data_IF_717380092488
#
_entry.id   IF_717380092488
#
_cell.length_a   1.000
_cell.length_b   1.000
_cell.length_c   1.000
_cell.angle_alpha   90.00
_cell.angle_beta   90.00
_cell.angle_gamma   90.00
#
_symmetry.space_group_name_H-M   'P 1'
#
loop_
_entity.id
_entity.type
_entity.pdbx_description
1 polymer ?
#
# COMPACT_ATOMS: atom_id res chain seq x y z
N UNK A 1 15.67 5.14 24.89
CA UNK A 1 15.36 6.30 24.93
C UNK A 1 15.16 6.80 23.45
N UNK A 2 14.01 6.31 22.86
CA UNK A 2 14.00 7.10 21.64
C UNK A 2 14.07 8.64 21.30
N UNK A 3 14.75 8.98 20.71
CA UNK A 3 15.36 10.63 20.30
C UNK A 3 14.44 11.19 20.30
N UNK A 4 14.56 12.27 20.74
CA UNK A 4 13.70 13.68 20.95
C UNK A 4 12.39 14.05 19.66
N UNK A 5 13.27 14.40 18.46
CA UNK A 5 12.70 14.70 17.26
C UNK A 5 11.11 13.81 17.63
N UNK A 6 11.67 12.15 17.42
CA UNK A 6 10.37 11.11 16.65
C UNK A 6 9.32 11.36 18.24
N UNK A 7 9.49 11.50 19.45
CA UNK A 7 8.89 12.11 20.13
C UNK A 7 7.94 13.24 20.11
N UNK A 8 8.82 14.07 19.47
CA UNK A 8 8.03 15.45 19.32
C UNK A 8 7.31 15.17 17.58
N UNK A 9 7.37 14.79 16.53
CA UNK A 9 6.94 14.43 15.53
C UNK A 9 5.60 13.24 15.80
N UNK A 10 5.60 11.90 16.64
CA UNK A 10 4.77 11.38 16.57
C UNK A 10 3.43 12.15 17.90
N UNK A 11 4.06 13.21 18.64
CA UNK A 11 2.70 13.90 19.36
C UNK A 11 1.89 14.48 18.24
N UNK A 12 3.32 15.42 17.55
CA UNK A 12 2.61 16.31 15.85
C UNK A 12 1.40 15.65 15.80
N UNK A 13 1.82 14.33 14.81
CA UNK A 13 0.90 13.81 14.27
C UNK A 13 -0.12 12.94 14.80
N UNK A 14 -0.13 12.46 16.32
CA UNK A 14 -0.92 12.03 16.69
C UNK A 14 -2.28 13.26 17.44
N UNK A 15 -1.87 14.61 18.02
CA UNK A 15 -3.00 15.78 17.73
C UNK A 15 -3.16 16.40 16.70
N UNK A 16 -2.78 16.00 15.44
CA UNK A 16 -3.58 16.19 14.22
C UNK A 16 -4.19 15.73 14.03
N UNK A 17 -4.17 13.89 14.42
CA UNK A 17 -5.20 13.08 13.72
C UNK A 17 -6.24 13.15 14.56
N UNK A 18 -6.37 13.53 15.66
CA UNK A 18 -7.14 13.51 16.92
C UNK A 18 -8.27 14.71 16.62
N UNK A 19 -7.64 16.02 16.02
CA UNK A 19 -8.48 17.21 15.94
C UNK A 19 -9.00 17.27 14.87
N UNK A 20 -8.56 16.58 13.56
CA UNK A 20 -8.15 16.77 11.83
C UNK A 20 -8.45 15.36 11.37
N UNK A 21 -8.89 14.29 11.99
CA UNK A 21 -8.60 13.15 10.97
C UNK A 21 -8.60 13.06 9.20
N UNK A 22 -9.34 13.87 8.43
CA UNK A 22 -9.52 13.79 7.47
C UNK A 22 -8.68 14.38 6.38
N UNK A 23 -7.79 15.90 6.92
CA UNK A 23 -6.80 16.23 6.55
C UNK A 23 -5.61 15.89 6.84
N UNK A 24 -5.60 14.90 8.38
CA UNK A 24 -4.40 14.65 8.24
C UNK A 24 -3.83 13.31 7.77
N UNK A 25 -5.03 12.66 7.32
CA UNK A 25 -4.93 11.69 6.36
C UNK A 25 -4.73 11.39 4.80
N UNK A 26 -5.53 12.65 4.36
CA UNK A 26 -4.95 13.16 2.99
C UNK A 26 -3.57 13.41 3.19
N UNK A 27 -2.90 14.28 3.61
CA UNK A 27 -1.56 14.69 3.85
C UNK A 27 -0.76 13.57 4.18
N UNK A 28 -0.81 12.93 5.00
CA UNK A 28 0.08 11.92 5.49
C UNK A 28 -0.03 10.94 4.50
N UNK A 29 -0.60 10.15 3.94
CA UNK A 29 -0.94 9.15 2.71
C UNK A 29 -0.45 9.35 1.33
N UNK A 30 -0.37 10.80 0.94
CA UNK A 30 0.07 11.63 0.13
C UNK A 30 1.10 11.81 0.09
N UNK A 31 2.26 12.46 1.60
CA UNK A 31 3.53 12.17 1.60
C UNK A 31 3.85 10.98 1.78
N UNK A 32 3.00 9.81 2.50
CA UNK A 32 3.74 8.26 2.76
C UNK A 32 3.71 7.82 1.49
N UNK A 33 2.94 7.67 0.19
CA UNK A 33 3.01 7.33 -0.96
C UNK A 33 4.05 8.03 -2.02
N UNK A 34 4.17 9.35 -1.99
CA UNK A 34 4.95 10.26 -2.32
C UNK A 34 6.48 9.13 -2.45
N UNK A 35 7.06 9.16 -0.68
CA UNK A 35 8.22 8.93 -0.58
C UNK A 35 8.05 7.13 -0.58
N UNK A 36 6.88 6.47 -0.99
CA UNK A 36 7.27 5.29 -1.17
C UNK A 36 7.44 4.66 -2.32
N UNK A 37 7.00 5.85 -3.62
CA UNK A 37 7.50 5.24 -5.33
C UNK A 37 8.76 6.20 -5.19
N UNK A 38 9.22 6.86 -4.68
CA UNK A 38 10.26 7.52 -5.26
C UNK A 38 11.50 6.89 -4.59
N UNK A 39 11.13 5.95 -3.21
CA UNK A 39 11.93 4.68 -2.95
C UNK A 39 11.86 3.68 -3.50
N UNK A 40 11.14 3.27 -3.99
CA UNK A 40 10.61 2.30 -5.09
C UNK A 40 11.39 2.76 -6.49
N UNK A 41 10.93 3.70 -7.07
CA UNK A 41 12.22 3.89 -7.95
C UNK A 41 13.52 4.19 -7.82
N UNK A 42 13.96 4.52 -6.95
CA UNK A 42 15.57 5.23 -6.33
C UNK A 42 16.13 3.52 -5.93
N UNK A 43 15.47 2.93 -5.63
CA UNK A 43 15.35 1.37 -5.44
C UNK A 43 15.86 0.58 -6.95
N UNK A 44 15.12 0.50 -7.15
CA UNK A 44 15.03 -0.07 -9.16
C UNK A 44 16.08 0.63 -9.95
N UNK A 45 16.08 2.11 -9.52
CA UNK A 45 17.45 2.17 -10.26
C UNK A 45 18.70 1.83 -10.03
N UNK A 46 19.03 1.44 -8.44
CA UNK A 46 20.37 1.34 -7.97
C UNK A 46 20.75 0.18 -8.37
N UNK A 47 19.30 -1.05 -8.51
CA UNK A 47 19.51 -2.41 -8.01
C UNK A 47 19.65 -2.68 -9.38
N UNK A 48 19.29 -1.87 -10.86
CA UNK A 48 19.17 -2.62 -11.90
C UNK A 48 20.37 -3.00 -12.44
N UNK A 49 20.80 -4.23 -12.76
CA UNK A 49 22.08 -4.20 -13.73
C UNK A 49 21.70 -4.42 -15.35
N UNK A 50 21.84 -3.00 -15.64
CA UNK A 50 22.16 -2.63 -17.10
C UNK A 50 22.38 -3.65 -18.26
N UNK A 51 21.45 -3.61 -19.00
CA UNK A 51 22.21 -5.28 -20.41
C UNK A 51 21.82 -4.39 -21.39
N UNK A 52 22.50 -4.49 -22.64
CA UNK A 52 22.39 -3.55 -23.96
C UNK A 52 21.05 -3.30 -24.64
N UNK A 53 19.76 -4.10 -24.07
CA UNK A 53 18.46 -4.41 -24.34
C UNK A 53 17.54 -4.09 -23.33
N UNK A 54 17.89 -3.61 -22.26
CA UNK A 54 17.27 -3.33 -21.10
C UNK A 54 18.37 -2.23 -20.29
N UNK A 55 18.21 -0.59 -20.31
CA UNK A 55 18.96 0.45 -20.10
C UNK A 55 18.52 0.74 -18.35
N UNK A 56 19.12 1.33 -17.77
CA UNK A 56 18.93 1.81 -16.55
C UNK A 56 17.47 2.62 -16.61
N UNK A 57 16.48 2.33 -16.18
CA UNK A 57 15.36 3.27 -16.11
C UNK A 57 15.80 4.48 -15.61
N UNK A 58 15.28 5.33 -15.94
CA UNK A 58 15.22 6.62 -15.21
C UNK A 58 13.95 7.10 -14.38
N UNK A 59 14.33 8.42 -13.76
CA UNK A 59 13.40 8.39 -12.50
C UNK A 59 12.31 9.33 -13.19
N UNK A 60 11.05 8.83 -12.75
CA UNK A 60 9.87 9.33 -13.50
C UNK A 60 8.81 10.00 -12.64
N UNK A 61 8.95 11.48 -12.32
CA UNK A 61 8.48 12.44 -11.66
C UNK A 61 6.78 12.22 -11.81
N UNK A 62 6.07 11.90 -12.51
CA UNK A 62 4.66 12.10 -13.03
C UNK A 62 4.62 11.03 -12.66
N UNK A 63 5.06 9.42 -12.60
CA UNK A 63 4.17 8.37 -11.98
C UNK A 63 4.84 8.81 -10.21
N UNK A 64 5.26 9.36 -9.94
CA UNK A 64 5.85 10.10 -7.86
C UNK A 64 4.62 11.38 -8.02
N UNK A 65 4.14 11.61 -8.61
CA UNK A 65 2.86 12.46 -8.67
C UNK A 65 1.66 12.15 -8.78
N UNK A 66 1.18 11.05 -9.74
CA UNK A 66 0.24 9.95 -9.81
C UNK A 66 0.20 9.18 -8.37
N UNK A 67 0.83 8.23 -7.62
CA UNK A 67 1.07 7.99 -6.44
C UNK A 67 0.58 8.76 -5.28
N UNK A 68 1.36 10.42 -5.59
CA UNK A 68 0.36 11.22 -4.26
C UNK A 68 -0.51 11.73 -4.57
N UNK A 69 -1.22 11.88 -5.45
CA UNK A 69 -2.36 12.04 -5.49
C UNK A 69 -3.44 10.57 -5.17
N UNK A 70 -3.23 9.98 -5.78
CA UNK A 70 -3.92 8.28 -5.35
C UNK A 70 -3.71 8.01 -3.67
N UNK A 71 -2.76 8.09 -2.75
CA UNK A 71 -2.69 8.51 -1.91
C UNK A 71 -3.43 9.78 -1.07
N UNK A 72 -3.55 10.48 -1.79
CA UNK A 72 -4.69 11.92 -1.34
C UNK A 72 -5.57 11.64 -1.12
N UNK A 73 -6.23 10.97 -2.48
CA UNK A 73 -7.33 10.54 -2.78
C UNK A 73 -7.94 9.22 -1.77
N UNK A 74 -7.31 8.39 -1.66
CA UNK A 74 -7.67 7.30 -0.56
C UNK A 74 -7.85 7.14 0.66
N UNK A 75 -6.58 8.18 1.12
CA UNK A 75 -6.66 8.79 2.64
C UNK A 75 -7.85 8.45 3.65
N UNK A 76 -8.58 9.80 2.82
CA UNK A 76 -10.37 9.44 3.49
C UNK A 76 -11.24 8.65 2.99
N UNK A 77 -11.45 7.50 2.16
CA UNK A 77 -12.14 6.62 1.87
C UNK A 77 -11.47 5.12 3.26
N UNK A 78 -9.89 5.09 3.31
CA UNK A 78 -9.73 4.07 4.36
C UNK A 78 -9.48 4.92 5.65
N UNK A 79 -9.81 5.94 6.18
CA UNK A 79 -10.29 6.29 7.02
C UNK A 79 -11.55 6.26 7.27
N UNK A 80 -12.43 6.50 6.77
CA UNK A 80 -14.08 6.13 6.58
C UNK A 80 -14.08 4.46 6.70
N UNK A 81 -13.82 3.69 6.16
CA UNK A 81 -14.01 2.16 6.65
C UNK A 81 -13.30 1.93 7.91
N UNK A 82 -12.23 2.37 8.05
CA UNK A 82 -11.43 1.78 9.49
C UNK A 82 -12.73 2.34 10.73
N UNK A 83 -13.53 3.43 10.48
CA UNK A 83 -14.75 3.65 11.39
C UNK A 83 -15.54 2.70 11.31
N UNK A 84 -16.37 2.66 9.97
CA UNK A 84 -16.72 1.58 9.71
C UNK A 84 -16.67 0.30 10.38
N UNK A 85 -15.36 -0.09 10.27
CA UNK A 85 -15.05 -1.62 11.02
C UNK A 85 -14.94 -1.63 12.41
N UNK A 86 -14.36 -0.33 13.29
CA UNK A 86 -14.57 -0.18 14.49
C UNK A 86 -15.79 -0.38 14.80
N UNK A 87 -16.79 0.66 14.55
CA UNK A 87 -18.29 0.32 14.79
C UNK A 87 -18.92 -0.61 15.00
N UNK A 88 -18.98 -1.28 13.79
CA UNK A 88 -19.60 -2.63 13.33
C UNK A 88 -18.60 -4.09 14.04
N UNK A 89 -17.71 -3.96 14.43
CA UNK A 89 -16.44 -4.80 15.20
C UNK A 89 -15.89 -4.14 16.20
N UNK A 90 -16.69 -3.93 17.71
CA UNK A 90 -16.21 -3.28 18.36
C UNK A 90 -14.90 -4.01 19.71
N UNK A 91 -13.87 -3.64 19.86
CA UNK A 91 -12.93 -4.41 20.44
C UNK A 91 -13.26 -4.11 22.22
N UNK A 92 -14.01 -5.12 22.92
CA UNK A 92 -14.23 -4.32 24.37
C UNK A 92 -13.12 -4.40 24.92
N UNK A 93 -11.70 -3.82 25.68
CA UNK A 93 -11.08 -3.67 26.47
C UNK A 93 -11.35 -4.31 27.66
N UNK A 94 -11.00 -5.78 28.20
CA UNK A 94 -11.21 -6.94 29.38
C UNK A 94 -11.30 -8.02 28.84
N UNK A 95 -12.04 -8.41 27.70
CA UNK A 95 -12.04 -10.37 28.01
C UNK A 95 -11.35 -10.68 27.18
N UNK A 96 -10.40 -12.21 27.83
CA UNK A 96 -9.28 -12.59 26.73
C UNK A 96 -9.99 -13.16 25.55
N UNK A 97 -10.57 -12.64 24.87
CA UNK A 97 -11.09 -12.37 23.17
C UNK A 97 -10.66 -12.21 22.35
N UNK A 98 -10.04 -11.24 22.44
CA UNK A 98 -8.97 -9.97 21.81
C UNK A 98 -8.79 -10.67 20.14
N UNK A 99 -8.09 -11.69 20.52
CA UNK A 99 -7.66 -12.50 18.79
C UNK A 99 -8.98 -12.63 17.75
N UNK A 100 -9.78 -12.97 18.39
CA UNK A 100 -10.97 -13.40 17.20
C UNK A 100 -12.02 -12.02 17.03
N UNK A 101 -12.16 -11.07 17.47
CA UNK A 101 -12.25 -9.79 17.31
C UNK A 101 -11.27 -9.12 16.28
N UNK A 102 -9.95 -9.08 16.32
CA UNK A 102 -8.99 -8.53 15.33
C UNK A 102 -8.92 -9.66 14.10
N UNK A 103 -9.24 -10.97 14.32
CA UNK A 103 -9.18 -12.02 13.16
C UNK A 103 -10.49 -11.21 12.45
N UNK A 104 -11.36 -10.99 12.39
CA UNK A 104 -12.80 -10.94 12.13
C UNK A 104 -12.91 -9.25 11.52
N UNK A 105 -11.60 -8.41 11.94
CA UNK A 105 -10.83 -7.65 11.30
C UNK A 105 -10.35 -7.45 9.96
N UNK A 106 -9.68 -7.88 10.24
CA UNK A 106 -8.57 -8.46 9.17
C UNK A 106 -9.15 -9.27 8.16
N UNK A 107 -10.13 -10.41 8.37
CA UNK A 107 -10.46 -10.82 7.29
C UNK A 107 -11.76 -10.19 6.62
N UNK A 108 -12.73 -8.73 7.30
CA UNK A 108 -13.02 -8.36 6.66
C UNK A 108 -12.46 -7.20 6.06
N UNK A 109 -11.55 -6.43 6.06
CA UNK A 109 -10.54 -5.94 5.39
C UNK A 109 -9.87 -6.50 4.46
N UNK A 110 -9.49 -8.00 4.15
CA UNK A 110 -8.73 -8.86 3.38
C UNK A 110 -10.24 -9.20 1.97
N UNK A 111 -11.33 -9.13 2.65
CA UNK A 111 -12.29 -9.62 1.76
C UNK A 111 -13.27 -8.54 1.28
N UNK A 112 -13.06 -7.24 1.58
CA UNK A 112 -13.99 -6.36 0.93
C UNK A 112 -13.14 -5.13 0.48
N UNK A 113 -12.23 -4.37 1.72
CA UNK A 113 -11.14 -3.43 1.01
C UNK A 113 -9.72 -3.95 0.12
N UNK A 114 -9.24 -5.23 0.85
CA UNK A 114 -8.15 -5.85 -0.47
C UNK A 114 -8.59 -5.38 -1.73
N UNK A 115 -9.42 -6.21 -2.17
CA UNK A 115 -10.08 -6.38 -3.29
C UNK A 115 -10.80 -5.12 -4.41
N UNK A 116 -11.56 -4.11 -3.88
CA UNK A 116 -12.22 -2.83 -3.99
C UNK A 116 -10.45 -1.60 -4.25
N UNK A 117 -9.82 -1.89 -3.10
CA UNK A 117 -9.03 -0.99 -2.84
C UNK A 117 -7.73 -1.53 -4.40
N UNK A 118 -7.31 -2.39 -4.50
CA UNK A 118 -6.95 -2.96 -5.62
C UNK A 118 -7.29 -2.65 -6.95
N UNK A 119 -8.61 -3.02 -7.00
CA UNK A 119 -9.64 -2.37 -8.32
C UNK A 119 -8.98 -0.82 -8.44
N UNK A 120 -9.27 -0.09 -7.43
CA UNK A 120 -9.62 1.01 -7.56
C UNK A 120 -8.05 2.08 -7.68
N UNK A 121 -7.10 0.73 -7.34
CA UNK A 121 -5.87 1.12 -7.74
C UNK A 121 -5.53 1.04 -9.26
N UNK A 122 -5.68 0.07 -9.81
CA UNK A 122 -5.26 -0.53 -11.13
C UNK A 122 -5.93 0.38 -12.11
N UNK A 123 -7.23 0.34 -11.95
CA UNK A 123 -8.36 1.44 -12.64
C UNK A 123 -7.61 3.13 -12.72
N UNK A 124 -7.58 3.45 -11.32
CA UNK A 124 -6.76 3.97 -11.19
C UNK A 124 -5.98 5.07 -11.74
N UNK A 125 -4.93 3.87 -11.85
CA UNK A 125 -3.35 4.26 -12.82
C UNK A 125 -3.69 3.93 -13.91
N UNK A 126 -4.57 3.36 -14.38
CA UNK A 126 -4.69 3.03 -15.62
C UNK A 126 -5.22 4.77 -16.29
N UNK A 127 -6.23 4.80 -15.79
CA UNK A 127 -6.87 6.69 -16.09
C UNK A 127 -5.54 7.37 -16.37
N UNK A 128 -4.97 7.66 -15.21
CA UNK A 128 -3.83 8.19 -15.03
C UNK A 128 -2.40 8.12 -15.78
N UNK A 129 -2.21 7.05 -16.32
CA UNK A 129 -1.12 6.64 -17.23
C UNK A 129 -2.23 7.24 -18.64
N UNK A 130 -2.85 7.29 -19.05
CA UNK A 130 -4.13 7.97 -20.00
C UNK A 130 -4.43 6.62 -20.97
N UNK A 131 -4.37 5.38 -20.22
CA UNK A 131 -4.98 4.28 -20.94
C UNK A 131 -6.27 4.43 -21.65
N UNK A 132 -6.66 3.67 -22.91
CA UNK A 132 -7.95 3.78 -23.27
C UNK A 132 -9.06 2.70 -22.46
N UNK A 133 -10.18 2.93 -22.81
CA UNK A 133 -11.15 2.13 -22.04
C UNK A 133 -10.89 0.70 -22.28
N UNK A 134 -10.26 0.01 -23.09
CA UNK A 134 -9.67 -1.15 -23.50
C UNK A 134 -8.71 -1.49 -22.87
N UNK A 135 -8.07 -0.63 -23.07
CA UNK A 135 -6.22 -0.88 -22.34
C UNK A 135 -6.62 -0.84 -20.75
N UNK A 136 -7.21 -0.25 -20.32
CA UNK A 136 -7.73 -0.41 -18.71
C UNK A 136 -8.18 -1.65 -18.51
N UNK A 137 -9.34 -2.02 -19.60
CA UNK A 137 -9.85 -3.41 -19.32
C UNK A 137 -8.76 -5.07 -19.36
N UNK A 138 -8.25 -4.62 -20.32
CA UNK A 138 -7.30 -5.49 -19.80
C UNK A 138 -5.88 -6.01 -19.48
N UNK A 139 -5.48 -4.18 -18.38
CA UNK A 139 -4.96 -4.49 -17.35
C UNK A 139 -5.82 -4.76 -16.28
N UNK A 140 -6.74 -4.84 -15.95
CA UNK A 140 -7.56 -4.69 -15.21
C UNK A 140 -7.99 -6.46 -14.83
N UNK A 141 -8.08 -7.44 -16.19
CA UNK A 141 -8.24 -8.80 -16.38
C UNK A 141 -7.10 -9.47 -16.28
N UNK A 142 -5.88 -8.86 -16.47
CA UNK A 142 -4.23 -9.43 -16.36
C UNK A 142 -4.15 -9.43 -15.16
N UNK A 143 -4.34 -8.40 -13.98
CA UNK A 143 -2.96 -8.16 -13.37
C UNK A 143 -4.57 -8.16 -11.58
N UNK A 144 -5.51 -7.74 -12.16
CA UNK A 144 -6.26 -8.07 -11.16
C UNK A 144 -6.33 -9.39 -10.27
N UNK A 145 -6.38 -10.18 -10.57
CA UNK A 145 -6.75 -11.76 -10.01
C UNK A 145 -5.03 -12.35 -9.50
N UNK A 146 -4.79 -11.93 -10.18
CA UNK A 146 -2.58 -12.47 -9.72
C UNK A 146 -2.62 -11.61 -8.42
N UNK A 147 -2.95 -10.28 -8.74
CA UNK A 147 -2.19 -9.25 -7.71
C UNK A 147 -3.35 -9.47 -5.78
N UNK A 148 -4.39 -9.98 -6.51
CA UNK A 148 -5.38 -10.12 -5.11
C UNK A 148 -4.77 -11.65 -4.56
N UNK A 149 -4.64 -12.74 -5.45
CA UNK A 149 -4.29 -13.62 -4.73
C UNK A 149 -2.74 -13.72 -4.10
N UNK A 150 -2.07 -12.69 -4.77
CA UNK A 150 -0.73 -12.84 -4.14
C UNK A 150 -0.93 -11.42 -2.40
N UNK A 151 -2.07 -10.98 -2.89
CA UNK A 151 -2.29 -10.17 -2.03
C UNK A 151 -2.55 -10.93 -0.49
N UNK A 152 -3.38 -11.57 -1.20
CA UNK A 152 -3.98 -12.83 0.34
C UNK A 152 -3.20 -13.68 0.86
N UNK A 153 -2.27 -13.80 -0.27
CA UNK A 153 -0.97 -14.88 0.52
C UNK A 153 0.36 -14.08 1.43
N UNK A 154 -0.03 -12.83 1.54
CA UNK A 154 1.20 -11.96 2.26
C UNK A 154 0.55 -11.07 3.16
N UNK A 155 -0.63 -10.53 2.42
CA UNK A 155 -0.69 -9.08 3.28
C UNK A 155 -1.55 -10.03 4.65
N UNK A 156 -2.10 -10.94 5.23
CA UNK A 156 -3.08 -11.56 6.52
C UNK A 156 -1.70 -11.84 7.03
N UNK A 157 -0.38 -12.26 6.66
CA UNK A 157 0.62 -12.38 7.90
C UNK A 157 1.09 -10.99 8.47
N UNK A 158 0.91 -9.90 7.71
CA UNK A 158 1.62 -8.31 7.71
C UNK A 158 0.40 -7.62 8.78
N UNK A 159 -0.44 -7.87 8.20
CA UNK A 159 -1.68 -7.08 8.74
C UNK A 159 -1.97 -7.88 10.18
N UNK A 160 -1.63 -9.24 10.43
CA UNK A 160 -1.36 -9.90 11.84
C UNK A 160 -0.47 -8.97 12.71
N UNK A 161 0.88 -8.96 12.04
CA UNK A 161 1.78 -7.96 12.76
C UNK A 161 1.54 -6.59 12.87
N UNK A 162 0.96 -6.17 12.06
CA UNK A 162 0.23 -4.50 12.13
C UNK A 162 -0.51 -4.50 13.12
N UNK A 163 -1.56 -5.25 13.22
CA UNK A 163 -3.17 -5.43 14.13
C UNK A 163 -1.84 -5.55 15.66
N UNK A 164 -1.35 -6.33 16.14
CA UNK A 164 -0.90 -7.36 17.41
C UNK A 164 0.03 -5.74 17.94
N UNK A 165 1.09 -5.44 16.79
CA UNK A 165 1.76 -4.78 17.27
C UNK A 165 2.14 -3.43 16.99
N UNK A 166 1.25 -2.80 16.08
CA UNK A 166 1.10 -0.83 15.88
C UNK A 166 0.06 -0.66 16.10
N UNK A 167 -0.02 0.65 16.99
CA UNK A 167 -0.65 1.31 17.44
C UNK A 167 -1.68 1.91 16.43
N UNK A 168 -3.15 2.30 16.62
CA UNK A 168 -4.28 2.83 15.63
C UNK A 168 -3.86 3.69 14.84
N UNK A 169 -2.97 4.62 15.39
CA UNK A 169 -2.03 5.73 14.81
C UNK A 169 -1.20 5.03 13.35
N UNK A 170 -0.36 4.21 13.72
CA UNK A 170 1.04 3.76 13.34
C UNK A 170 0.63 2.88 12.07
N UNK A 171 -0.90 2.40 12.05
CA UNK A 171 -0.73 1.47 10.97
C UNK A 171 -1.20 1.71 9.58
N UNK A 172 -1.41 2.92 9.06
CA UNK A 172 -1.28 3.38 7.73
C UNK A 172 0.40 3.43 7.08
N UNK A 173 0.87 4.40 8.16
CA UNK A 173 2.40 4.11 7.82
C UNK A 173 3.30 2.82 7.23
N UNK A 174 3.18 1.91 8.99
CA UNK A 174 3.18 0.78 8.61
C UNK A 174 3.10 -0.15 7.29
N UNK A 175 1.62 -0.36 7.16
CA UNK A 175 1.16 -0.83 5.66
C UNK A 175 1.78 -0.23 4.78
N UNK A 176 1.87 1.34 4.41
CA UNK A 176 2.72 1.81 3.15
C UNK A 176 4.19 1.31 2.77
N UNK A 177 4.57 1.36 3.81
CA UNK A 177 6.15 0.83 4.06
C UNK A 177 6.46 -0.43 3.62
N UNK A 178 5.09 -1.70 4.03
CA UNK A 178 5.75 -3.04 3.84
C UNK A 178 4.80 -3.02 1.95
N UNK A 179 4.04 -2.09 1.68
CA UNK A 179 3.79 -1.79 0.44
C UNK A 179 4.71 -1.29 -0.34
N UNK A 180 5.76 -0.31 -0.24
CA UNK A 180 7.15 -0.16 -0.66
C UNK A 180 7.62 -1.63 -1.27
N UNK A 181 7.94 -2.55 -0.14
CA UNK A 181 8.85 -3.80 0.05
C UNK A 181 7.57 -4.97 -1.00
N UNK A 182 6.30 -4.65 -0.97
CA UNK A 182 5.76 -4.88 -2.17
C UNK A 182 5.80 -5.24 -3.69
N UNK A 183 5.80 -3.63 -3.98
CA UNK A 183 6.18 -2.84 -5.07
C UNK A 183 7.38 -3.55 -5.87
N UNK A 184 8.48 -3.54 -5.02
CA UNK A 184 9.67 -4.18 -5.07
C UNK A 184 9.88 -5.75 -5.58
N UNK A 185 9.32 -6.61 -4.86
CA UNK A 185 8.37 -7.46 -4.60
C UNK A 185 8.28 -8.14 -6.25
N UNK A 186 6.91 -7.72 -6.90
CA UNK A 186 6.25 -7.59 -8.01
C UNK A 186 7.73 -7.44 -8.83
N UNK A 187 7.84 -6.25 -9.01
CA UNK A 187 9.37 -6.19 -9.72
C UNK A 187 10.28 -7.07 -9.82
N UNK A 188 10.41 -7.77 -8.94
CA UNK A 188 11.77 -8.57 -8.66
C UNK A 188 11.04 -9.93 -9.84
N UNK A 189 10.18 -10.45 -9.40
CA UNK A 189 9.38 -11.90 -9.79
C UNK A 189 9.08 -11.48 -11.32
N UNK A 190 8.48 -10.28 -12.05
CA UNK A 190 8.25 -10.01 -13.30
C UNK A 190 9.54 -10.19 -14.03
N UNK A 191 10.75 -9.58 -13.24
CA UNK A 191 11.99 -10.04 -14.17
C UNK A 191 12.26 -11.25 -13.94
N UNK A 192 12.62 -12.06 -13.15
CA UNK A 192 12.55 -13.22 -12.92
C UNK A 192 11.87 -14.33 -13.96
N UNK A 193 10.52 -13.98 -14.45
CA UNK A 193 9.96 -14.60 -15.21
C UNK A 193 10.11 -14.41 -16.95
N UNK A 194 10.54 -13.47 -17.21
CA UNK A 194 11.10 -12.85 -18.50
C UNK A 194 12.61 -13.70 -18.49
N UNK A 195 13.68 -14.09 -17.40
CA UNK A 195 14.57 -14.60 -17.87
C UNK A 195 14.59 -16.67 -18.01
N UNK A 196 13.51 -16.73 -17.59
CA UNK A 196 12.83 -17.93 -17.67
C UNK A 196 12.30 -18.30 -19.34
N UNK A 197 12.38 -17.05 -19.92
CA UNK A 197 11.76 -17.57 -21.57
C UNK A 197 12.38 -17.24 -22.80
N UNK A 198 14.07 -16.73 -21.77
CA UNK A 198 15.46 -17.21 -22.68
C UNK A 198 14.97 -18.82 -22.96
N UNK A 199 15.03 -19.16 -24.17
CA UNK A 199 15.24 -21.16 -25.09
C UNK A 199 16.88 -21.18 -24.35
N UNK A 200 17.06 -21.75 -23.43
CA UNK A 200 18.73 -23.07 -23.05
C UNK A 200 18.55 -23.11 -24.69
N UNK A 201 19.76 -22.32 -24.78
CA UNK A 201 20.57 -22.43 -25.98
C UNK A 201 21.97 -23.80 -25.57
#
# INVERSE_FOLDING_TARGET
>A
MPPAFLTNFARFYNTNFDRRPIPTLIITNGVLNTLADALAQTSTILLHKPTPLDPTPSYDPERTLRFAIYGMALGPLIGKWMRLLERSIPIRAGANGNGLQLAKRVLADQAVMAPFGLALFITSMGIMEGRDSQGIKDKFSDMYFPALIANWKVWPLIQTINFKLMPLQYRVPFQSTCGIAWTLYLSLLNAKDDKNLEPKV
#
